data_IF_250697518672
#
_entry.id   IF_250697518672
#
_cell.length_a   1.000
_cell.length_b   1.000
_cell.length_c   1.000
_cell.angle_alpha   90.00
_cell.angle_beta   90.00
_cell.angle_gamma   90.00
#
_symmetry.space_group_name_H-M   'P 1'
#
loop_
_entity.id
_entity.type
_entity.pdbx_description
1 polymer ?
#
# COMPACT_ATOMS: atom_id res chain seq x y z
N UNK A 1 -17.04 -4.76 6.10
CA UNK A 1 -17.32 -4.53 7.83
C UNK A 1 -16.86 -3.02 7.79
N UNK A 2 -18.01 -2.26 7.89
CA UNK A 2 -18.08 -0.94 8.85
C UNK A 2 -17.31 -0.37 9.68
N UNK A 3 -16.73 0.72 9.80
CA UNK A 3 -16.05 1.29 10.48
C UNK A 3 -17.07 2.56 11.54
N UNK A 4 -16.77 1.84 12.84
CA UNK A 4 -17.85 2.57 14.11
C UNK A 4 -17.23 3.48 14.41
N UNK A 5 -18.12 4.78 14.80
CA UNK A 5 -17.85 5.62 15.92
C UNK A 5 -17.49 5.84 17.11
N UNK A 6 -16.64 6.20 17.99
CA UNK A 6 -16.72 5.94 19.58
C UNK A 6 -18.66 5.20 20.00
N UNK A 7 -18.96 6.18 19.46
CA UNK A 7 -20.42 5.13 20.22
C UNK A 7 -21.16 4.32 19.40
N UNK A 8 -20.75 3.41 18.50
CA UNK A 8 -20.36 2.39 17.98
C UNK A 8 -21.70 2.38 15.87
N UNK A 9 -21.69 3.75 16.03
CA UNK A 9 -22.75 3.68 15.26
C UNK A 9 -22.05 3.78 13.34
N UNK A 10 -22.50 3.14 12.60
CA UNK A 10 -21.49 3.23 11.45
C UNK A 10 -21.34 4.19 10.79
N UNK A 11 -19.95 4.77 10.62
CA UNK A 11 -19.49 5.85 9.92
C UNK A 11 -18.57 5.50 8.37
N UNK A 12 -18.36 4.99 8.44
CA UNK A 12 -17.24 4.20 7.15
C UNK A 12 -17.27 3.07 6.73
N UNK A 13 -17.91 3.10 5.21
CA UNK A 13 -17.83 1.54 4.85
C UNK A 13 -16.35 1.37 4.24
N UNK A 14 -16.15 -0.12 4.62
CA UNK A 14 -14.93 -0.53 3.85
C UNK A 14 -14.89 -1.21 2.94
N UNK A 15 -14.57 -1.16 1.95
CA UNK A 15 -14.21 -1.28 0.40
C UNK A 15 -13.67 -3.17 0.70
N UNK A 16 -14.61 -4.64 0.20
CA UNK A 16 -14.48 -5.79 0.52
C UNK A 16 -13.78 -6.30 -0.73
N UNK A 17 -13.00 -5.41 -1.75
CA UNK A 17 -11.90 -5.93 -2.63
C UNK A 17 -10.26 -5.95 -2.34
N UNK A 18 -10.27 -7.12 -1.66
CA UNK A 18 -8.82 -7.67 -1.69
C UNK A 18 -7.66 -7.10 -2.60
N UNK A 19 -7.87 -6.86 -3.58
CA UNK A 19 -7.02 -6.33 -4.57
C UNK A 19 -7.38 -5.27 -5.03
N UNK A 20 -6.44 -4.12 -5.29
CA UNK A 20 -6.57 -2.61 -5.83
C UNK A 20 -5.67 -2.88 -7.06
N UNK A 21 -5.86 -2.55 -8.59
CA UNK A 21 -5.09 -2.41 -9.41
C UNK A 21 -3.81 -3.28 -9.23
N UNK A 22 -4.18 -4.23 -8.94
CA UNK A 22 -3.29 -5.87 -9.23
C UNK A 22 -2.68 -6.17 -8.09
N UNK A 23 -2.72 -5.39 -6.90
CA UNK A 23 -1.32 -5.45 -5.64
C UNK A 23 -3.01 -5.26 -4.07
N UNK A 24 -2.21 -6.04 -3.23
CA UNK A 24 -2.82 -6.63 -1.82
C UNK A 24 -1.63 -5.43 -0.74
N UNK A 25 -2.19 -4.91 0.52
CA UNK A 25 -2.14 -4.95 1.11
C UNK A 25 -0.83 -5.99 1.71
N UNK A 26 0.53 -6.06 1.94
CA UNK A 26 0.95 -6.56 2.40
C UNK A 26 2.70 -6.92 1.55
N UNK A 27 1.84 -7.12 0.03
CA UNK A 27 2.69 -7.07 -0.84
C UNK A 27 4.23 -6.16 -0.77
N UNK A 28 5.35 -7.18 -1.34
CA UNK A 28 6.46 -6.40 -1.48
C UNK A 28 6.66 -6.35 -2.86
N UNK A 29 6.90 -4.63 -2.97
CA UNK A 29 7.19 -4.16 -4.49
C UNK A 29 8.50 -3.68 -4.93
N UNK A 30 8.70 -3.61 -5.51
CA UNK A 30 9.82 -2.07 -6.61
C UNK A 30 8.78 -0.97 -6.77
N UNK A 31 9.25 -0.01 -6.16
CA UNK A 31 8.83 1.33 -6.99
C UNK A 31 9.93 2.14 -7.68
N UNK A 32 9.08 2.27 -8.34
CA UNK A 32 10.62 3.49 -9.45
C UNK A 32 9.85 4.46 -9.88
N UNK A 33 10.13 5.82 -9.01
CA UNK A 33 9.29 7.13 -9.46
C UNK A 33 10.18 7.76 -9.84
N UNK A 34 10.04 7.94 -11.75
CA UNK A 34 10.90 9.17 -12.20
C UNK A 34 9.98 10.57 -12.34
N UNK A 35 8.74 10.38 -11.42
CA UNK A 35 8.74 12.30 -12.03
C UNK A 35 8.03 12.93 -10.37
N UNK A 36 7.90 13.96 -9.67
CA UNK A 36 7.46 14.13 -8.99
C UNK A 36 8.19 14.62 -7.45
N UNK A 37 7.74 14.94 -6.54
CA UNK A 37 8.30 14.81 -5.18
C UNK A 37 9.01 14.26 -4.59
N UNK A 38 8.90 13.08 -4.92
CA UNK A 38 9.14 11.71 -4.74
C UNK A 38 10.25 11.30 -4.99
N UNK A 39 11.08 11.60 -6.29
CA UNK A 39 11.55 10.72 -7.08
C UNK A 39 12.65 9.98 -6.15
N UNK A 40 12.82 8.75 -6.81
CA UNK A 40 13.17 7.95 -6.27
C UNK A 40 13.06 6.21 -6.37
N UNK A 41 14.18 4.82 -5.82
CA UNK A 41 14.01 4.11 -5.78
C UNK A 41 13.39 3.00 -4.78
N UNK A 42 12.04 3.19 -4.06
CA UNK A 42 11.81 2.36 -3.15
C UNK A 42 11.47 0.87 -3.08
N UNK A 43 12.25 -0.06 -1.71
CA UNK A 43 12.07 -1.53 -1.92
C UNK A 43 11.15 -1.50 -0.82
N UNK A 44 10.60 -2.42 -0.62
CA UNK A 44 9.36 -2.06 0.76
C UNK A 44 7.79 -3.24 0.51
N UNK A 45 7.22 -2.98 1.97
CA UNK A 45 5.71 -3.23 1.59
C UNK A 45 5.02 -2.45 1.10
N UNK A 46 3.54 -2.96 0.71
CA UNK A 46 2.90 -1.62 0.35
C UNK A 46 1.73 -1.77 1.46
N UNK A 47 1.08 -0.62 1.58
CA UNK A 47 0.07 -0.41 2.39
C UNK A 47 -0.94 0.29 0.57
N UNK A 48 -2.33 -0.82 0.60
CA UNK A 48 -3.16 -0.30 -0.32
C UNK A 48 -3.98 0.52 -0.42
N UNK A 49 -4.34 1.93 -0.78
CA UNK A 49 -5.47 2.45 -0.83
C UNK A 49 -6.60 2.12 -2.24
N UNK A 50 -7.76 2.34 -2.08
CA UNK A 50 -8.51 2.33 -2.88
C UNK A 50 -8.95 3.62 -4.45
N UNK A 51 -7.92 4.45 -3.73
CA UNK A 51 -7.74 5.21 -4.37
C UNK A 51 -6.54 4.90 -5.48
N UNK A 52 -5.67 4.04 -5.92
CA UNK A 52 -4.86 3.99 -6.71
C UNK A 52 -3.64 4.33 -5.98
N UNK A 53 -2.93 4.87 -4.66
CA UNK A 53 -2.12 5.65 -4.28
C UNK A 53 -1.69 4.53 -2.82
N UNK A 54 -0.59 4.08 -3.00
CA UNK A 54 -0.40 3.53 -2.11
C UNK A 54 1.05 3.82 -1.31
N UNK A 55 1.50 3.53 0.05
CA UNK A 55 2.01 3.81 1.11
C UNK A 55 3.32 2.58 0.87
N UNK A 56 4.82 3.12 0.89
CA UNK A 56 5.48 2.06 0.87
C UNK A 56 6.05 1.97 2.21
N UNK A 57 6.21 0.79 3.04
CA UNK A 57 6.80 0.93 3.92
C UNK A 57 8.63 0.40 3.89
N UNK A 58 9.67 1.04 4.27
CA UNK A 58 10.63 0.96 3.63
C UNK A 58 11.30 0.72 5.35
N UNK A 59 12.79 0.13 5.49
CA UNK A 59 13.19 0.31 6.72
C UNK A 59 13.45 1.46 7.42
N UNK A 60 13.56 2.68 6.72
CA UNK A 60 14.20 3.97 7.53
C UNK A 60 12.64 4.69 7.74
N UNK A 61 11.73 4.15 6.80
CA UNK A 61 10.73 5.45 7.01
C UNK A 61 9.18 5.07 5.96
N UNK A 62 7.87 5.64 6.15
CA UNK A 62 7.14 5.35 5.21
C UNK A 62 6.64 6.48 4.32
N UNK A 63 7.48 6.22 2.90
CA UNK A 63 6.74 7.16 2.24
C UNK A 63 5.28 6.73 1.48
N UNK A 64 4.44 7.67 1.80
CA UNK A 64 3.10 7.54 1.48
C UNK A 64 2.77 8.51 -0.36
N UNK A 65 1.60 7.46 -0.69
CA UNK A 65 1.05 8.50 -2.12
C UNK A 65 1.95 8.06 -3.16
N UNK A 66 2.68 7.26 -3.33
CA UNK A 66 3.25 6.67 -4.49
C UNK A 66 2.23 6.13 -5.22
N UNK A 67 1.90 6.41 -7.05
CA UNK A 67 1.34 5.81 -7.78
C UNK A 67 1.65 4.05 -7.84
N UNK A 68 0.39 3.44 -8.33
CA UNK A 68 0.45 2.20 -8.52
C UNK A 68 1.64 1.88 -9.70
N UNK A 69 1.20 2.45 -10.92
CA UNK A 69 1.89 2.91 -11.88
C UNK A 69 3.23 2.60 -11.75
N UNK A 70 4.26 3.24 -10.55
CA UNK A 70 5.82 3.06 -10.45
C UNK A 70 5.83 1.47 -9.90
N UNK A 71 4.80 0.94 -9.39
CA UNK A 71 4.92 -0.37 -8.42
C UNK A 71 5.13 -1.57 -9.30
N UNK A 72 6.00 -1.90 -9.18
CA UNK A 72 6.38 -3.75 -9.65
C UNK A 72 6.45 -4.81 -8.48
N UNK A 73 5.86 -5.58 -8.42
CA UNK A 73 5.57 -7.12 -7.51
C UNK A 73 6.96 -7.97 -7.49
N UNK A 74 7.37 -7.94 -5.98
CA UNK A 74 8.45 -8.56 -6.27
C UNK A 74 7.95 -9.83 -5.59
N UNK A 75 7.09 -9.78 -4.78
CA UNK A 75 6.85 -10.97 -3.72
C UNK A 75 5.61 -10.76 -3.35
N UNK A 76 4.86 -11.43 -3.63
CA UNK A 76 3.00 -11.44 -2.83
C UNK A 76 3.05 -11.80 -1.65
N UNK A 77 1.69 -10.91 -0.97
CA UNK A 77 1.65 -11.85 0.42
C UNK A 77 1.44 -13.17 0.60
N UNK A 78 2.28 -13.97 1.51
CA UNK A 78 2.80 -15.21 2.05
C UNK A 78 2.18 -15.64 2.83
N UNK A 79 2.42 -14.49 3.90
CA UNK A 79 2.25 -14.69 5.56
C UNK A 79 3.71 -14.05 6.48
N UNK A 80 4.35 -14.13 5.29
CA UNK A 80 6.08 -14.31 6.69
C UNK A 80 6.41 -12.60 6.73
N UNK A 81 7.12 -12.95 7.45
CA UNK A 81 7.70 -11.41 7.63
C UNK A 81 8.99 -11.23 7.00
N UNK A 82 9.53 -10.69 5.63
CA UNK A 82 10.57 -10.70 4.85
C UNK A 82 11.53 -9.45 5.49
N UNK A 83 12.58 -9.44 5.95
CA UNK A 83 13.39 -8.67 6.56
C UNK A 83 13.99 -7.68 5.07
N UNK A 84 13.57 -6.89 4.49
CA UNK A 84 13.66 -6.20 3.60
C UNK A 84 14.73 -4.93 3.55
#
# INVERSE_FOLDING_TARGET
MCRTDKFGFPSRYVPRFKFVKGFQTGDIVKAIVTQGKKVGTYIGRIAVRSSGSFNITTKPEIIQGISHKYCTTIHRKDGYLYAT
#
